data_IF_159150738312
#
_entry.id   IF_159150738312
#
_cell.length_a   1.000
_cell.length_b   1.000
_cell.length_c   1.000
_cell.angle_alpha   90.00
_cell.angle_beta   90.00
_cell.angle_gamma   90.00
#
_symmetry.space_group_name_H-M   'P 1'
#
loop_
_entity.id
_entity.type
_entity.pdbx_description
1 polymer ?
#
# COMPACT_ATOMS: atom_id res chain seq x y z
N UNK A 1 -9.20 -22.73 -26.70
CA UNK A 1 -8.60 -23.37 -25.63
C UNK A 1 -7.39 -22.23 -25.54
N UNK A 2 -6.91 -21.13 -26.56
CA UNK A 2 -6.23 -20.22 -26.40
C UNK A 2 -6.47 -18.77 -25.71
N UNK A 3 -7.61 -18.78 -25.51
CA UNK A 3 -7.75 -17.04 -25.05
C UNK A 3 -7.66 -17.10 -23.84
N UNK A 4 -8.29 -18.39 -22.98
CA UNK A 4 -7.79 -17.61 -21.23
C UNK A 4 -6.32 -18.00 -20.94
N UNK A 5 -5.40 -18.41 -21.82
CA UNK A 5 -4.52 -18.84 -21.37
C UNK A 5 -3.58 -17.24 -21.51
N UNK A 6 -3.67 -16.51 -22.86
CA UNK A 6 -3.30 -15.04 -23.30
C UNK A 6 -3.93 -13.87 -22.21
N UNK A 7 -5.15 -14.36 -21.53
CA UNK A 7 -5.57 -13.64 -20.77
C UNK A 7 -4.79 -13.56 -18.95
N UNK A 8 -4.67 -14.29 -18.50
CA UNK A 8 -4.39 -15.24 -17.41
C UNK A 8 -2.75 -15.26 -17.09
N UNK A 9 -1.74 -15.34 -18.39
CA UNK A 9 -0.62 -15.88 -18.11
C UNK A 9 0.26 -14.16 -17.62
N UNK A 10 -0.47 -13.28 -17.82
CA UNK A 10 -0.07 -11.71 -17.25
C UNK A 10 -0.06 -11.33 -16.16
N UNK A 11 -0.65 -12.08 -14.90
CA UNK A 11 -0.55 -11.95 -13.93
C UNK A 11 0.72 -11.58 -12.98
N UNK A 12 1.93 -12.39 -13.33
CA UNK A 12 2.83 -12.26 -13.02
C UNK A 12 4.22 -11.24 -12.91
N UNK A 13 3.74 -10.86 -14.18
CA UNK A 13 4.33 -9.82 -15.36
C UNK A 13 3.72 -8.43 -14.67
N UNK A 14 2.60 -8.54 -14.59
CA UNK A 14 1.99 -6.83 -13.96
C UNK A 14 2.27 -7.15 -12.70
N UNK A 15 2.61 -7.61 -12.05
CA UNK A 15 2.74 -8.20 -10.31
C UNK A 15 4.40 -7.45 -10.44
N UNK A 16 4.97 -7.66 -11.09
CA UNK A 16 6.50 -7.32 -11.36
C UNK A 16 7.15 -5.87 -12.01
N UNK A 17 5.85 -5.71 -12.85
CA UNK A 17 5.68 -4.30 -13.58
C UNK A 17 5.51 -3.33 -12.26
N UNK A 18 4.84 -3.42 -11.46
CA UNK A 18 4.38 -2.84 -10.22
C UNK A 18 5.35 -2.66 -9.40
N UNK A 19 6.10 -3.93 -8.85
CA UNK A 19 7.17 -3.67 -8.65
C UNK A 19 8.13 -3.18 -9.03
N UNK A 20 8.91 -3.16 -10.23
CA UNK A 20 9.75 -1.96 -10.64
C UNK A 20 9.22 -0.54 -10.49
N UNK A 21 7.76 -0.46 -10.90
CA UNK A 21 7.63 0.87 -11.21
C UNK A 21 7.87 1.63 -9.83
N UNK A 22 7.76 1.17 -8.51
CA UNK A 22 7.86 1.61 -7.15
C UNK A 22 9.26 0.92 -6.21
N UNK A 23 9.68 0.35 -7.14
CA UNK A 23 11.21 -0.11 -6.02
C UNK A 23 12.42 0.98 -5.99
N UNK A 24 12.65 0.64 -4.65
CA UNK A 24 14.03 1.52 -4.44
C UNK A 24 15.18 0.93 -4.60
N UNK A 25 15.44 1.30 -5.88
CA UNK A 25 16.79 0.90 -6.29
C UNK A 25 17.53 1.68 -5.51
N UNK A 26 18.35 1.32 -4.41
CA UNK A 26 19.66 1.35 -3.64
C UNK A 26 20.86 0.60 -4.02
N UNK A 27 21.89 1.74 -4.65
CA UNK A 27 23.49 1.30 -4.58
C UNK A 27 23.82 0.81 -3.10
N UNK A 28 23.57 -0.63 -3.23
CA UNK A 28 24.28 -1.20 -1.94
C UNK A 28 25.68 -2.50 -2.15
N UNK A 29 26.47 -2.34 -1.85
CA UNK A 29 27.33 -3.75 -1.88
C UNK A 29 26.86 -5.09 -1.35
N UNK A 30 25.63 -5.19 -0.29
CA UNK A 30 24.80 -6.21 0.51
C UNK A 30 24.08 -6.44 -0.08
N UNK A 31 24.07 -7.77 -0.91
CA UNK A 31 23.04 -8.25 -1.41
C UNK A 31 21.56 -8.88 -0.67
N UNK A 32 21.39 -8.75 0.89
CA UNK A 32 20.61 -8.96 1.49
C UNK A 32 19.95 -7.83 1.75
N UNK A 33 20.42 -6.82 1.83
CA UNK A 33 19.80 -5.13 1.67
C UNK A 33 18.76 -5.25 0.43
N UNK A 34 19.13 -5.56 -0.38
CA UNK A 34 18.43 -5.58 -1.84
C UNK A 34 16.81 -6.37 -1.36
N UNK A 35 17.48 -7.97 -1.07
CA UNK A 35 16.67 -8.48 -0.69
C UNK A 35 15.40 -7.90 -0.07
N UNK A 36 15.99 -7.77 1.25
CA UNK A 36 14.70 -6.96 2.37
C UNK A 36 14.08 -5.60 1.75
N UNK A 37 14.89 -4.86 1.29
CA UNK A 37 13.83 -4.04 -0.02
C UNK A 37 12.77 -4.25 -0.73
N UNK A 38 12.77 -5.05 -1.43
CA UNK A 38 12.18 -5.73 -2.06
C UNK A 38 10.93 -6.38 -1.91
N UNK A 39 11.25 -7.09 -0.69
CA UNK A 39 10.32 -7.59 0.23
C UNK A 39 9.38 -6.78 1.02
N UNK A 40 9.83 -5.61 1.41
CA UNK A 40 9.13 -4.36 1.83
C UNK A 40 8.10 -3.90 0.84
N UNK A 41 8.62 -3.31 -0.61
CA UNK A 41 8.28 -2.68 -1.66
C UNK A 41 6.65 -3.56 -2.19
N UNK A 42 7.26 -5.22 -2.12
CA UNK A 42 6.07 -6.22 -2.24
C UNK A 42 5.29 -6.07 -1.36
N UNK A 43 5.76 -6.45 0.00
CA UNK A 43 4.28 -6.19 1.06
C UNK A 43 3.25 -4.99 1.22
N UNK A 44 4.21 -4.21 1.09
CA UNK A 44 3.34 -2.16 0.94
C UNK A 44 2.12 -2.27 -0.28
N UNK A 45 2.64 -3.08 -1.75
CA UNK A 45 1.94 -3.24 -2.45
C UNK A 45 0.61 -4.27 -2.18
N UNK A 46 1.03 -5.07 -1.95
CA UNK A 46 -0.40 -6.08 -1.06
C UNK A 46 -1.07 -5.63 0.02
N UNK A 47 -0.97 -4.62 0.41
CA UNK A 47 -1.35 -4.00 1.55
C UNK A 47 -2.02 -3.15 1.28
N UNK A 48 -1.48 -2.54 -0.27
CA UNK A 48 -2.79 -1.30 -0.99
C UNK A 48 -3.66 -2.21 -1.52
N UNK A 49 -3.61 -3.72 -2.10
CA UNK A 49 -4.36 -3.98 -2.75
C UNK A 49 -5.64 -4.25 -1.71
N UNK A 50 -5.45 -4.58 -0.52
CA UNK A 50 -5.73 -5.33 0.67
C UNK A 50 -6.71 -3.84 1.27
N UNK A 51 -6.25 -2.88 1.29
CA UNK A 51 -6.79 -1.38 2.02
C UNK A 51 -8.02 -0.96 0.65
N UNK A 52 -7.76 -1.28 -0.36
CA UNK A 52 -8.52 -1.06 -1.81
C UNK A 52 -9.43 -1.46 -1.64
N UNK A 53 -9.72 -3.28 -1.34
CA UNK A 53 -10.63 -4.08 -1.32
C UNK A 53 -11.22 -3.95 -0.33
N UNK A 54 -11.01 -3.44 0.84
CA UNK A 54 -11.53 -2.89 2.25
C UNK A 54 -12.72 -2.12 2.20
N UNK A 55 -11.64 -0.81 1.01
CA UNK A 55 -12.06 0.31 1.71
C UNK A 55 -12.54 1.32 -0.08
N UNK A 56 -13.56 0.42 -0.74
CA UNK A 56 -13.72 0.48 -1.99
C UNK A 56 -14.15 2.43 -2.43
N UNK A 57 -14.87 2.85 -1.82
CA UNK A 57 -15.49 4.20 -1.60
C UNK A 57 -14.13 4.91 -1.38
N UNK A 58 -12.91 4.57 -0.75
CA UNK A 58 -12.18 5.33 -0.46
C UNK A 58 -11.13 5.27 -1.71
N UNK A 59 -10.73 5.93 -2.50
CA UNK A 59 -10.06 6.06 -3.65
C UNK A 59 -8.54 7.23 -2.96
N UNK A 60 -8.06 6.38 -1.76
CA UNK A 60 -6.61 7.68 -1.84
C UNK A 60 -6.00 6.55 -3.00
N UNK A 61 -4.92 7.76 -3.58
CA UNK A 61 -3.76 7.18 -4.55
C UNK A 61 -2.98 6.43 -3.37
N UNK A 62 -2.56 5.57 -4.49
CA UNK A 62 -1.00 4.78 -3.78
C UNK A 62 0.05 5.56 -3.12
N UNK A 63 0.33 6.57 -3.82
CA UNK A 63 1.33 7.22 -2.93
C UNK A 63 1.08 8.15 -1.87
N UNK A 64 -0.94 8.68 -1.12
CA UNK A 64 -0.69 8.95 -0.18
C UNK A 64 -1.26 7.97 0.45
N UNK A 65 -0.98 6.55 0.45
CA UNK A 65 -1.19 5.18 1.36
C UNK A 65 0.49 5.03 1.50
N UNK A 66 0.99 5.15 1.16
CA UNK A 66 2.29 4.32 1.36
C UNK A 66 2.89 5.62 2.28
N UNK A 67 2.78 6.53 2.11
CA UNK A 67 3.04 8.13 3.13
C UNK A 67 2.40 8.11 4.38
N UNK A 68 1.20 7.81 4.41
CA UNK A 68 0.16 7.27 5.37
C UNK A 68 0.76 6.15 6.28
N UNK A 69 1.27 5.12 5.54
CA UNK A 69 2.16 4.00 6.43
C UNK A 69 3.66 4.38 6.68
N UNK A 70 4.12 5.34 6.12
CA UNK A 70 5.63 5.58 6.56
C UNK A 70 5.20 6.70 8.06
N UNK A 71 4.16 7.65 8.07
CA UNK A 71 3.75 8.88 8.77
C UNK A 71 2.81 7.86 10.12
N UNK A 72 2.94 6.60 9.85
CA UNK A 72 1.90 5.94 11.08
C UNK A 72 2.95 4.98 11.95
N UNK A 73 4.36 4.74 10.94
CA UNK A 73 5.57 3.70 11.33
C UNK A 73 6.06 4.98 12.49
N UNK A 74 6.33 6.55 11.42
CA UNK A 74 7.48 6.84 12.37
C UNK A 74 6.73 8.25 13.31
N UNK A 75 5.13 7.55 13.82
CA UNK A 75 5.02 8.31 15.02
C UNK A 75 3.94 9.28 14.67
N UNK A 76 4.22 10.11 13.33
CA UNK A 76 4.08 11.07 12.81
C UNK A 76 2.82 11.38 12.76
N UNK A 77 1.65 12.22 13.38
CA UNK A 77 0.65 12.73 12.70
C UNK A 77 0.93 12.73 11.55
N UNK A 78 0.05 12.67 10.45
CA UNK A 78 0.33 13.16 9.37
C UNK A 78 -0.31 15.09 9.38
N UNK A 79 -0.14 16.06 9.20
CA UNK A 79 -0.68 17.40 9.05
C UNK A 79 -1.39 17.27 7.83
N UNK A 80 -2.62 16.06 7.67
CA UNK A 80 -3.43 16.39 6.69
C UNK A 80 -3.81 18.06 6.56
N UNK A 81 -3.69 18.52 5.66
CA UNK A 81 -4.42 20.09 5.49
C UNK A 81 -5.33 19.87 5.84
N UNK A 82 -6.42 20.87 6.05
CA UNK A 82 -7.65 20.61 6.55
C UNK A 82 -8.27 21.25 5.04
N UNK A 83 -8.49 19.77 4.39
CA UNK A 83 -9.57 20.47 3.09
C UNK A 83 -11.01 19.34 3.50
N UNK A 84 -11.83 20.24 3.98
CA UNK A 84 -12.77 19.29 3.91
C UNK A 84 -13.08 18.80 5.59
N UNK A 85 -14.85 19.07 6.58
CA UNK A 85 -14.60 18.35 7.84
C UNK A 85 -15.78 17.07 7.44
N UNK A 86 -15.06 15.77 7.30
CA UNK A 86 -16.04 15.18 7.39
C UNK A 86 -16.54 14.21 8.82
N UNK A 87 -17.64 14.70 9.05
CA UNK A 87 -17.81 14.26 10.70
C UNK A 87 -17.95 13.06 10.70
N UNK A 88 -16.76 12.32 11.05
CA UNK A 88 -16.89 11.03 11.94
C UNK A 88 -16.96 10.95 13.35
N UNK A 89 -18.02 10.56 13.42
CA UNK A 89 -18.78 10.14 14.77
C UNK A 89 -18.63 9.06 15.12
N UNK A 90 -17.63 8.96 16.13
CA UNK A 90 -17.14 8.24 16.64
C UNK A 90 -17.86 7.62 18.40
N UNK A 91 -18.68 6.89 17.97
CA UNK A 91 -19.22 6.05 18.96
C UNK A 91 -18.65 5.04 19.13
N UNK A 92 -17.52 4.48 20.14
CA UNK A 92 -17.33 3.52 20.48
C UNK A 92 -17.34 3.11 22.06
N UNK A 93 -18.56 3.43 22.59
CA UNK A 93 -18.68 2.98 23.95
C UNK A 93 -18.20 1.70 24.30
N UNK A 94 -17.33 1.99 24.58
CA UNK A 94 -16.76 0.89 25.85
C UNK A 94 -17.60 0.87 27.07
N UNK A 95 -18.63 0.00 27.37
CA UNK A 95 -19.14 -0.23 28.89
C UNK A 95 -18.27 -1.07 29.62
N UNK A 96 -17.32 -0.07 31.08
CA UNK A 96 -16.72 -1.03 31.99
C UNK A 96 -17.53 -1.71 32.63
N UNK A 97 -17.70 -2.98 33.21
CA UNK A 97 -18.77 -3.22 34.84
C UNK A 97 -18.40 -2.80 35.81
#
# INVERSE_FOLDING_TARGET
MTFTYNECKGGVDLSDKKAYDYASEQATHHYWIKIFADTLDLALLSAYEIYRLTFPTTTRSKQKFIQSVIYSLLGSKPRLHPTTPVTLTLQIAIPIP
#
